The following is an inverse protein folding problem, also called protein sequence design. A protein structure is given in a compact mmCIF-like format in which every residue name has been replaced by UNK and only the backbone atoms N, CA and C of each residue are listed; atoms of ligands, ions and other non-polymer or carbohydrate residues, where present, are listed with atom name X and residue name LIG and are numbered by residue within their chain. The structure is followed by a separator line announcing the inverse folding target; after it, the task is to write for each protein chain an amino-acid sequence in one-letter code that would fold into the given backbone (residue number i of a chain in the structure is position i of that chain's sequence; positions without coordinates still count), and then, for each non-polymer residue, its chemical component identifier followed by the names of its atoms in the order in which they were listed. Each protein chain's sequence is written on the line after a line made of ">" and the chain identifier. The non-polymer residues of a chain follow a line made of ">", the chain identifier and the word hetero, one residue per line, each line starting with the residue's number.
data_IF_521907117269
#
_entry.id   IF_521907117269
#
_cell.length_a   1.000
_cell.length_b   1.000
_cell.length_c   1.000
_cell.angle_alpha   90.00
_cell.angle_beta   90.00
_cell.angle_gamma   90.00
#
_symmetry.space_group_name_H-M   'P 1'
#
loop_
_entity.id
_entity.type
_entity.pdbx_description
1 polymer ?
#
# COMPACT_ATOMS: atom_id res chain seq x y z
N UNK A 1 0.73 -10.14 -6.44
CA UNK A 1 1.21 -10.25 -4.34
C UNK A 1 -0.32 -10.47 -3.69
N UNK A 2 -0.35 -10.84 -2.79
CA UNK A 2 -1.23 -11.30 -1.96
C UNK A 2 -2.36 -10.28 -2.22
N UNK A 3 -2.55 -8.76 -2.41
CA UNK A 3 -3.17 -8.01 -2.31
C UNK A 3 -4.63 -8.65 -2.79
N UNK A 4 -4.62 -8.91 -4.53
CA UNK A 4 -5.49 -9.55 -4.87
C UNK A 4 -6.11 -10.69 -4.27
N UNK A 5 -5.95 -11.63 -3.55
CA UNK A 5 -6.52 -12.44 -3.00
C UNK A 5 -6.92 -11.79 -1.25
N UNK A 6 -6.49 -11.09 -0.79
CA UNK A 6 -6.92 -10.42 0.56
C UNK A 6 -7.75 -9.27 0.36
N UNK A 7 -8.18 -8.78 -0.65
CA UNK A 7 -9.12 -7.77 -0.04
C UNK A 7 -10.18 -8.19 0.13
N UNK A 8 -11.02 -8.93 -0.32
CA UNK A 8 -11.88 -9.54 -0.38
C UNK A 8 -12.35 -10.01 1.12
N UNK A 9 -10.81 -10.36 1.79
CA UNK A 9 -11.26 -10.80 3.04
C UNK A 9 -11.25 -9.85 4.15
N UNK A 10 -10.60 -8.79 3.27
CA UNK A 10 -10.37 -7.73 3.89
C UNK A 10 -11.54 -7.19 4.53
N UNK A 11 -12.39 -7.24 3.33
CA UNK A 11 -14.14 -6.09 3.42
C UNK A 11 -15.17 -7.16 4.06
N UNK A 12 -14.51 -8.13 4.05
CA UNK A 12 -15.61 -9.62 4.45
C UNK A 12 -15.59 -9.24 6.30
N UNK A 13 -13.82 -9.37 6.58
CA UNK A 13 -13.71 -9.42 8.11
C UNK A 13 -14.09 -7.80 8.77
N UNK A 14 -14.13 -6.95 7.92
CA UNK A 14 -14.43 -5.54 8.40
C UNK A 14 -15.94 -5.20 8.76
N UNK A 15 -16.41 -6.12 7.54
CA UNK A 15 -18.25 -6.05 7.69
C UNK A 15 -18.92 -6.60 8.94
N UNK A 16 -18.32 -7.90 8.97
CA UNK A 16 -18.72 -8.58 10.14
C UNK A 16 -18.25 -8.41 11.43
N UNK A 17 -16.72 -7.91 11.79
CA UNK A 17 -16.42 -7.98 12.52
C UNK A 17 -16.20 -5.99 13.61
N UNK A 18 -16.65 -5.34 12.56
CA UNK A 18 -16.79 -4.02 12.63
C UNK A 18 -17.94 -3.33 12.62
N UNK A 19 -19.06 -4.21 11.67
CA UNK A 19 -20.50 -3.74 11.08
C UNK A 19 -19.80 -2.58 10.27
N UNK A 20 -18.94 -2.17 9.60
CA UNK A 20 -18.55 -1.65 8.88
C UNK A 20 -17.66 -2.06 7.46
N UNK A 21 -18.49 -2.38 6.51
CA UNK A 21 -17.08 -2.71 5.37
C UNK A 21 -16.11 -1.64 5.01
N UNK A 22 -14.69 -2.07 5.06
CA UNK A 22 -13.60 -0.83 4.71
C UNK A 22 -13.44 -1.79 3.23
N UNK A 23 -12.46 -1.02 2.37
CA UNK A 23 -12.26 -0.90 1.49
C UNK A 23 -10.74 0.03 1.35
N UNK A 24 -9.52 -1.06 1.93
CA UNK A 24 -8.27 -0.67 2.16
C UNK A 24 -7.80 -0.38 0.62
N UNK A 25 -6.99 1.12 0.44
CA UNK A 25 -6.27 1.40 -0.46
C UNK A 25 -5.29 0.78 -1.09
N UNK A 26 -4.51 0.63 -2.14
CA UNK A 26 -3.88 -0.80 -2.63
C UNK A 26 -2.23 0.63 -2.40
N UNK A 27 -1.15 0.31 -1.77
CA UNK A 27 -0.01 1.36 -1.83
C UNK A 27 1.03 -0.24 -1.95
N UNK A 28 1.82 0.06 -2.84
CA UNK A 28 2.80 -1.08 -3.51
C UNK A 28 2.98 -0.90 -4.88
N UNK A 29 3.46 -1.14 -5.24
CA UNK A 29 4.48 -1.44 -6.71
C UNK A 29 3.16 -1.33 -7.82
N UNK A 30 3.34 -0.55 -9.29
CA UNK A 30 2.20 -0.56 -10.41
C UNK A 30 2.25 -2.00 -10.81
N UNK A 31 1.63 -2.84 -11.80
CA UNK A 31 1.18 -3.98 -12.43
C UNK A 31 2.42 -3.81 -13.30
N UNK A 32 2.60 -5.39 -13.40
CA UNK A 32 4.36 -5.24 -14.07
C UNK A 32 4.33 -6.82 -14.60
N UNK A 33 4.96 -7.12 -15.61
CA UNK A 33 5.30 -8.29 -15.82
C UNK A 33 6.44 -9.37 -14.88
N UNK A 34 7.13 -8.47 -14.97
CA UNK A 34 8.65 -8.73 -13.87
C UNK A 34 8.44 -8.01 -12.65
N UNK A 35 8.68 -9.20 -11.64
CA UNK A 35 8.45 -8.80 -10.01
C UNK A 35 9.47 -7.67 -9.46
N UNK A 36 10.60 -7.41 -10.08
CA UNK A 36 11.22 -6.44 -9.84
C UNK A 36 12.23 -5.94 -10.86
N UNK A 37 11.92 -4.42 -10.50
CA UNK A 37 13.09 -3.78 -11.60
C UNK A 37 14.93 -4.35 -11.24
N UNK A 38 15.64 -4.85 -12.12
CA UNK A 38 16.74 -5.05 -12.18
C UNK A 38 17.98 -3.66 -11.91
N UNK A 39 17.33 -2.40 -12.29
CA UNK A 39 17.96 -1.34 -11.93
C UNK A 39 17.80 -0.79 -10.26
N UNK A 40 19.00 -1.10 -9.38
CA UNK A 40 19.24 -0.41 -7.98
C UNK A 40 18.43 0.61 -7.64
N UNK A 41 18.95 2.06 -8.51
CA UNK A 41 18.20 3.04 -8.24
C UNK A 41 16.60 3.42 -8.43
N UNK A 42 16.00 2.59 -9.42
CA UNK A 42 14.84 2.40 -9.42
C UNK A 42 13.92 1.72 -8.63
N UNK A 43 14.98 0.61 -7.95
CA UNK A 43 14.54 -0.25 -6.49
C UNK A 43 14.24 0.55 -5.84
N UNK A 44 15.03 1.66 -5.34
CA UNK A 44 15.52 2.48 -4.26
C UNK A 44 13.98 3.34 -4.33
N UNK A 45 14.06 3.60 -5.41
CA UNK A 45 12.89 5.04 -5.49
C UNK A 45 11.00 4.00 -5.58
N UNK A 46 11.20 3.39 -6.15
CA UNK A 46 9.78 2.56 -5.68
C UNK A 46 9.86 2.02 -4.29
N UNK A 47 10.95 1.81 -3.56
CA UNK A 47 10.30 1.66 -2.26
C UNK A 47 10.47 3.08 -1.78
N UNK A 48 10.63 4.10 -1.84
CA UNK A 48 10.61 5.27 -1.14
C UNK A 48 8.96 5.69 -1.44
N UNK A 49 9.12 5.75 -2.65
CA UNK A 49 7.34 5.59 -2.77
C UNK A 49 6.29 5.16 -1.86
N UNK A 50 6.40 3.88 -1.95
CA UNK A 50 5.87 3.12 -1.29
C UNK A 50 5.69 3.37 0.54
N UNK A 51 6.91 3.76 0.75
CA UNK A 51 6.75 4.38 2.32
C UNK A 51 5.98 5.68 2.53
N UNK A 52 6.37 6.37 1.51
CA UNK A 52 5.57 7.89 1.20
C UNK A 52 3.86 7.72 1.46
N UNK A 53 3.42 6.73 0.54
CA UNK A 53 2.19 6.20 0.27
C UNK A 53 1.32 5.40 1.37
N UNK A 54 2.23 5.07 2.27
CA UNK A 54 1.73 4.72 3.62
C UNK A 54 1.37 5.54 4.66
N UNK A 55 3.05 6.48 4.71
CA UNK A 55 3.10 7.36 6.21
C UNK A 55 3.07 8.48 5.47
N UNK A 56 2.61 9.22 4.14
CA UNK A 56 2.76 10.65 3.42
C UNK A 56 3.93 10.88 3.61
N UNK A 57 4.09 11.94 2.49
CA UNK A 57 5.57 12.95 2.85
C UNK A 57 6.01 13.83 3.99
N UNK A 58 6.82 13.55 4.19
CA UNK A 58 7.38 14.47 5.36
C UNK A 58 7.31 15.75 5.19
N UNK A 59 6.83 16.90 5.93
CA UNK A 59 5.78 18.38 4.87
C UNK A 59 4.70 18.29 5.00
N UNK A 60 3.92 17.89 4.78
CA UNK A 60 2.49 18.17 4.38
C UNK A 60 1.32 17.83 6.06
N UNK A 61 1.60 18.69 6.86
CA UNK A 61 0.73 18.45 8.04
C UNK A 61 0.28 17.06 9.24
N UNK A 62 1.35 16.52 9.69
CA UNK A 62 1.35 15.58 10.60
C UNK A 62 2.37 15.24 11.09
N UNK A 63 2.77 15.74 11.64
CA UNK A 63 3.64 15.30 13.24
C UNK A 63 4.21 16.38 13.77
N UNK A 64 3.57 17.13 14.16
CA UNK A 64 3.98 18.16 15.60
C UNK A 64 4.22 17.32 16.85
N UNK A 65 4.83 17.74 17.67
CA UNK A 65 5.97 17.40 18.61
C UNK A 65 4.98 17.84 19.86
#
# INVERSE_FOLDING_TARGET
>A
GAYSYVLARIMTATRELNGNEKRPRYVGRPVSAAPATGMGKVHQMEYNNIMAGVYGVAGDGGFED
#
